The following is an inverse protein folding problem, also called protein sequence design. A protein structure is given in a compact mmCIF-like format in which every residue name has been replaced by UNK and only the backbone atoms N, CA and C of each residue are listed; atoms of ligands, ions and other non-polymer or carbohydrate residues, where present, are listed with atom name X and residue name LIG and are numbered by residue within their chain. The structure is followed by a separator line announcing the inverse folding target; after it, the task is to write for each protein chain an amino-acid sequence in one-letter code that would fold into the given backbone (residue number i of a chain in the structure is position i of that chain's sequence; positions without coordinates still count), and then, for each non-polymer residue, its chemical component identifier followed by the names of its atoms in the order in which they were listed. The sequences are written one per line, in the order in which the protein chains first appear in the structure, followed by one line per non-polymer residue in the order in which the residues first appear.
data_IF_702841783615
#
_entry.id   IF_702841783615
#
_cell.length_a   1.000
_cell.length_b   1.000
_cell.length_c   1.000
_cell.angle_alpha   90.00
_cell.angle_beta   90.00
_cell.angle_gamma   90.00
#
_symmetry.space_group_name_H-M   'P 1'
#
loop_
_entity.id
_entity.type
_entity.pdbx_description
1 polymer ?
#
# COMPACT_ATOMS: atom_id res chain seq x y z
N UNK A 1 8.95 -29.20 -45.31
CA UNK A 1 10.22 -28.98 -44.66
C UNK A 1 10.04 -27.07 -44.09
N UNK A 2 9.81 -26.66 -44.61
CA UNK A 2 9.80 -24.82 -44.64
C UNK A 2 8.38 -24.84 -43.39
N UNK A 3 7.10 -25.44 -43.84
CA UNK A 3 6.59 -24.83 -42.81
C UNK A 3 6.84 -25.08 -41.44
N UNK A 4 7.49 -26.68 -40.97
CA UNK A 4 7.33 -26.98 -40.14
C UNK A 4 8.83 -26.47 -39.16
N UNK A 5 9.55 -25.62 -40.02
CA UNK A 5 11.07 -25.00 -39.19
C UNK A 5 9.97 -23.58 -38.88
N UNK A 6 9.26 -22.75 -39.69
CA UNK A 6 8.24 -21.72 -38.96
C UNK A 6 7.47 -22.05 -37.54
N UNK A 7 6.77 -23.36 -37.66
CA UNK A 7 6.32 -23.53 -36.86
C UNK A 7 7.01 -23.47 -35.10
N UNK A 8 8.63 -24.23 -35.47
CA UNK A 8 9.48 -24.62 -34.39
C UNK A 8 9.88 -23.61 -33.34
N UNK A 9 10.15 -22.56 -34.83
CA UNK A 9 10.90 -21.29 -34.39
C UNK A 9 9.38 -19.93 -33.87
N UNK A 10 8.41 -20.18 -34.26
CA UNK A 10 7.14 -19.33 -33.09
C UNK A 10 6.99 -20.03 -31.43
N UNK A 11 6.82 -21.17 -32.13
CA UNK A 11 7.08 -22.22 -30.46
C UNK A 11 7.91 -21.66 -29.43
N UNK A 12 9.38 -21.89 -30.18
CA UNK A 12 10.85 -21.14 -29.48
C UNK A 12 10.24 -20.08 -28.45
N UNK A 13 10.31 -18.81 -30.00
CA UNK A 13 9.60 -17.43 -29.42
C UNK A 13 8.67 -17.05 -28.50
N UNK A 14 7.46 -17.99 -28.64
CA UNK A 14 6.83 -17.95 -27.54
C UNK A 14 6.71 -18.42 -25.65
N UNK A 15 7.89 -19.83 -26.04
CA UNK A 15 8.28 -20.19 -24.83
C UNK A 15 8.84 -19.46 -23.89
N UNK A 16 9.99 -18.73 -24.41
CA UNK A 16 11.00 -17.93 -24.08
C UNK A 16 10.25 -16.22 -23.66
N UNK A 17 8.96 -15.89 -24.06
CA UNK A 17 8.53 -14.57 -23.85
C UNK A 17 7.43 -15.00 -22.62
N UNK A 18 7.35 -16.08 -22.13
CA UNK A 18 6.13 -16.53 -20.94
C UNK A 18 6.55 -16.09 -19.44
N UNK A 19 7.77 -15.46 -18.93
CA UNK A 19 8.33 -15.48 -17.82
C UNK A 19 7.75 -13.99 -17.30
N UNK A 20 6.58 -13.17 -17.57
CA UNK A 20 5.84 -12.69 -17.11
C UNK A 20 5.75 -12.58 -15.02
N UNK A 21 6.61 -12.74 -14.51
CA UNK A 21 6.77 -12.19 -13.32
C UNK A 21 5.60 -11.38 -12.80
N UNK A 22 4.62 -11.74 -11.66
CA UNK A 22 3.62 -10.79 -11.48
C UNK A 22 4.08 -10.34 -9.99
N UNK A 23 4.94 -9.39 -9.98
CA UNK A 23 5.68 -8.76 -8.75
C UNK A 23 4.94 -8.33 -7.76
N UNK A 24 3.11 -8.46 -7.56
CA UNK A 24 1.95 -8.94 -6.36
C UNK A 24 1.04 -9.29 -7.00
N UNK A 25 0.83 -10.34 -5.85
CA UNK A 25 -0.82 -11.06 -6.22
C UNK A 25 -1.83 -10.04 -5.79
N UNK A 26 -2.73 -10.15 -6.52
CA UNK A 26 -3.78 -8.93 -6.28
C UNK A 26 -5.02 -9.93 -6.39
N UNK A 27 -5.90 -8.83 -5.02
CA UNK A 27 -7.54 -9.59 -5.12
C UNK A 27 -8.21 -8.35 -5.31
N UNK A 28 -8.95 -8.40 -6.02
CA UNK A 28 -9.76 -7.04 -6.03
C UNK A 28 -11.36 -7.13 -5.06
N UNK A 29 -10.79 -7.78 -3.90
CA UNK A 29 -11.71 -7.25 -3.01
C UNK A 29 -10.41 -7.52 -1.36
N UNK A 30 -10.74 -6.91 -0.21
CA UNK A 30 -10.07 -6.63 0.79
C UNK A 30 -10.33 -8.15 1.60
N UNK A 31 -9.55 -8.34 1.82
CA UNK A 31 -9.12 -10.14 2.38
C UNK A 31 -8.41 -10.06 3.85
N UNK A 32 -8.62 -8.62 4.55
CA UNK A 32 -8.04 -8.48 6.04
C UNK A 32 -8.51 -9.34 6.82
N UNK A 33 -8.41 -9.42 8.38
CA UNK A 33 -8.69 -10.24 9.13
C UNK A 33 -9.93 -10.17 9.56
N UNK A 34 -10.50 -11.20 10.53
CA UNK A 34 -12.40 -11.43 11.06
C UNK A 34 -11.81 -10.37 12.13
N UNK A 35 -10.80 -10.13 12.92
CA UNK A 35 -10.56 -9.49 13.71
C UNK A 35 -10.51 -7.96 14.02
N UNK A 36 -10.52 -7.66 12.69
CA UNK A 36 -10.44 -6.05 11.91
C UNK A 36 -11.86 -5.68 12.38
N UNK A 37 -12.08 -4.41 12.66
CA UNK A 37 -13.90 -3.72 12.97
C UNK A 37 -14.52 -4.02 11.89
N UNK A 38 -15.97 -4.66 12.48
CA UNK A 38 -17.01 -5.13 11.71
C UNK A 38 -17.16 -4.10 10.62
N UNK A 39 -17.19 -2.82 10.94
CA UNK A 39 -17.71 -1.42 10.30
C UNK A 39 -17.12 -1.28 8.81
N UNK A 40 -15.92 -1.88 8.73
CA UNK A 40 -15.05 -1.50 7.62
C UNK A 40 -15.46 -2.91 6.23
N UNK A 41 -16.05 -4.13 6.84
CA UNK A 41 -16.76 -5.25 6.56
C UNK A 41 -17.11 -4.73 5.30
N UNK A 42 -18.53 -4.19 4.97
CA UNK A 42 -18.94 -3.52 3.72
C UNK A 42 -17.78 -2.93 2.53
N UNK A 43 -16.59 -2.60 2.93
CA UNK A 43 -15.94 -1.88 2.34
C UNK A 43 -14.94 -3.08 1.40
N UNK A 44 -15.13 -4.60 1.97
CA UNK A 44 -14.31 -5.24 1.38
C UNK A 44 -14.18 -5.49 -0.06
N UNK A 45 -15.77 -5.48 -0.84
CA UNK A 45 -16.25 -5.29 -2.26
C UNK A 45 -15.26 -4.52 -2.96
N UNK A 46 -14.85 -3.02 -2.78
CA UNK A 46 -14.39 -2.34 -3.63
C UNK A 46 -13.11 -1.86 -3.44
N UNK A 47 -11.95 -2.56 -2.07
CA UNK A 47 -11.48 -2.58 -1.15
C UNK A 47 -10.00 -3.40 -2.60
N UNK A 48 -8.90 -3.61 -2.14
CA UNK A 48 -8.31 -4.79 -2.98
C UNK A 48 -7.65 -5.22 -1.70
N UNK A 49 -6.62 -6.30 -2.12
CA UNK A 49 -5.50 -6.83 -1.55
C UNK A 49 -4.55 -7.22 -2.00
N UNK A 50 -3.32 -6.66 -1.75
CA UNK A 50 -1.91 -6.48 -2.25
C UNK A 50 -0.80 -7.36 -1.61
N UNK A 51 -0.31 -8.37 -2.07
CA UNK A 51 0.66 -9.04 -1.73
C UNK A 51 1.94 -9.31 -1.71
N UNK A 52 2.95 -8.39 -1.68
CA UNK A 52 4.05 -8.34 -2.57
C UNK A 52 4.75 -9.53 -2.48
N UNK A 53 6.05 -9.63 -3.44
CA UNK A 53 6.86 -11.21 -3.82
C UNK A 53 7.90 -11.22 -2.88
N UNK A 54 8.55 -10.34 -2.00
CA UNK A 54 9.45 -10.43 -0.84
C UNK A 54 8.29 -10.50 0.65
N UNK A 55 8.62 -11.28 1.11
CA UNK A 55 8.22 -11.46 2.50
C UNK A 55 7.18 -11.18 2.55
N UNK A 56 5.80 -11.24 1.63
CA UNK A 56 4.53 -11.59 1.57
C UNK A 56 3.81 -10.68 2.41
N UNK A 57 4.79 -8.85 2.51
CA UNK A 57 3.91 -8.22 3.05
C UNK A 57 2.79 -7.85 2.59
N UNK A 58 1.55 -7.23 3.17
CA UNK A 58 0.18 -7.25 2.55
C UNK A 58 -0.39 -5.79 2.53
N UNK A 59 -1.03 -5.81 1.54
CA UNK A 59 -1.77 -3.86 1.76
C UNK A 59 -2.97 -3.98 1.06
N UNK A 60 -3.62 -3.30 2.26
CA UNK A 60 -5.41 -3.41 1.69
C UNK A 60 -5.11 -1.95 1.31
N UNK A 61 -5.84 -1.75 0.24
CA UNK A 61 -6.05 -0.47 -0.12
C UNK A 61 -8.02 -0.56 -0.31
N UNK A 62 -8.49 0.39 0.06
CA UNK A 62 -9.50 0.52 0.30
C UNK A 62 -10.04 1.70 -0.26
N UNK A 63 -10.89 2.24 -1.36
CA UNK A 63 -11.20 2.78 -1.91
C UNK A 63 -12.68 3.36 -1.06
N UNK A 64 -13.39 4.73 -1.68
CA UNK A 64 -14.71 5.25 -0.69
C UNK A 64 -15.00 6.04 -1.78
N UNK A 65 -16.18 5.60 -2.13
CA UNK A 65 -17.02 6.19 -3.27
C UNK A 65 -17.13 7.90 -2.91
N UNK A 66 -17.74 8.14 -2.00
CA UNK A 66 -17.70 9.55 -1.45
C UNK A 66 -17.05 9.70 -0.22
N UNK A 67 -17.04 11.06 0.31
CA UNK A 67 -16.41 11.64 2.02
C UNK A 67 -17.23 11.08 3.05
N UNK A 68 -18.54 11.13 2.67
CA UNK A 68 -19.05 10.95 4.38
C UNK A 68 -18.70 8.87 4.16
N UNK A 69 -18.96 8.17 3.47
CA UNK A 69 -18.13 6.52 3.50
C UNK A 69 -16.84 6.52 4.34
N UNK A 70 -16.12 7.71 3.53
CA UNK A 70 -14.55 7.86 4.31
C UNK A 70 -14.76 8.63 5.66
N UNK A 71 -15.64 9.60 5.89
CA UNK A 71 -15.29 9.61 7.21
C UNK A 71 -16.35 8.62 8.24
N UNK A 72 -17.54 7.90 7.70
CA UNK A 72 -17.73 6.88 8.63
C UNK A 72 -16.89 5.58 8.57
N UNK A 73 -16.15 5.16 7.76
CA UNK A 73 -14.98 4.27 8.12
C UNK A 73 -13.38 4.78 8.86
N UNK A 74 -13.61 6.15 8.68
CA UNK A 74 -11.79 6.63 9.24
C UNK A 74 -11.96 6.25 10.29
N UNK A 75 -12.79 6.38 11.90
CA UNK A 75 -12.75 6.28 12.87
C UNK A 75 -12.00 4.11 13.14
N UNK A 76 -12.68 3.58 12.32
CA UNK A 76 -12.78 2.22 12.41
C UNK A 76 -10.93 1.76 11.61
N UNK A 77 -10.52 2.56 10.62
CA UNK A 77 -9.76 2.36 9.75
C UNK A 77 -8.22 2.59 10.79
N UNK A 78 -8.72 3.75 11.63
CA UNK A 78 -7.72 4.39 12.94
C UNK A 78 -7.55 3.23 13.81
N UNK A 79 -7.97 2.45 14.33
CA UNK A 79 -8.20 1.18 15.11
C UNK A 79 -7.21 -0.07 14.88
N UNK A 80 -7.13 0.15 13.67
CA UNK A 80 -6.20 -0.93 13.04
C UNK A 80 -4.29 -0.93 12.94
N UNK A 81 -4.39 0.46 12.73
CA UNK A 81 -3.13 1.28 12.98
C UNK A 81 -1.97 0.62 14.61
N UNK A 82 -1.45 0.34 14.24
CA UNK A 82 -0.26 0.03 15.65
C UNK A 82 -0.04 1.26 15.82
N UNK A 83 -0.15 1.15 17.75
CA UNK A 83 0.19 2.44 18.62
C UNK A 83 1.88 2.90 17.92
N UNK A 84 1.65 4.36 17.81
CA UNK A 84 2.95 4.78 17.90
C UNK A 84 3.02 4.86 15.92
N UNK A 85 2.75 4.00 15.21
CA UNK A 85 2.84 3.66 13.85
C UNK A 85 2.60 5.13 13.52
N UNK A 86 2.89 5.62 12.02
CA UNK A 86 2.87 6.71 11.73
C UNK A 86 1.28 6.92 10.70
N UNK A 87 0.94 8.53 10.38
CA UNK A 87 -0.10 8.13 9.24
C UNK A 87 0.89 9.02 7.89
N UNK A 88 0.99 8.66 6.46
CA UNK A 88 1.76 9.47 5.56
C UNK A 88 0.70 9.86 5.03
N UNK A 89 0.66 10.87 4.73
CA UNK A 89 -0.13 11.76 3.82
C UNK A 89 0.39 11.75 2.74
N UNK A 90 -0.37 11.52 1.70
CA UNK A 90 0.44 11.44 0.07
C UNK A 90 -0.85 11.70 -1.20
N UNK A 91 -0.16 12.19 -2.32
CA UNK A 91 -1.08 12.80 -3.25
C UNK A 91 -1.82 11.59 -4.45
N UNK A 92 -2.50 11.54 -4.74
CA UNK A 92 -2.75 10.56 -5.94
C UNK A 92 -2.33 11.18 -6.92
N UNK A 93 -2.28 10.11 -8.35
CA UNK A 93 -2.66 8.72 -8.38
C UNK A 93 -1.84 8.10 -7.26
N UNK A 94 -2.78 6.85 -6.55
CA UNK A 94 -2.00 6.16 -5.44
C UNK A 94 -1.66 4.54 -6.61
N UNK A 95 -0.81 3.90 -6.53
CA UNK A 95 -0.65 2.60 -7.11
C UNK A 95 -1.28 1.62 -6.75
N UNK A 96 -1.86 1.35 -5.32
CA UNK A 96 -2.41 0.52 -4.51
C UNK A 96 -3.87 0.54 -4.86
N UNK A 97 -4.44 1.97 -5.21
CA UNK A 97 -5.76 2.21 -5.19
C UNK A 97 -5.93 2.25 -6.67
N UNK A 98 -5.11 1.89 -7.80
CA UNK A 98 -5.16 1.59 -9.34
C UNK A 98 -5.35 2.59 -9.55
N UNK A 99 -4.49 3.68 -9.54
CA UNK A 99 -4.71 5.34 -9.70
C UNK A 99 -5.69 6.06 -9.47
N UNK A 100 -6.18 5.64 -8.31
CA UNK A 100 -7.40 6.50 -7.96
C UNK A 100 -7.02 7.62 -7.13
N UNK A 101 -7.24 8.48 -6.68
CA UNK A 101 -6.97 10.19 -6.28
C UNK A 101 -7.25 10.20 -4.74
N UNK A 102 -8.09 9.36 -4.32
CA UNK A 102 -8.43 9.44 -3.06
C UNK A 102 -8.81 7.91 -2.12
N UNK A 103 -8.41 7.61 -1.12
CA UNK A 103 -8.36 6.64 -0.62
C UNK A 103 -7.33 6.28 0.60
N UNK A 104 -7.29 4.96 1.35
CA UNK A 104 -6.59 4.65 2.45
C UNK A 104 -5.46 3.02 2.21
N UNK A 105 -4.31 2.82 2.42
CA UNK A 105 -3.73 1.99 1.85
C UNK A 105 -3.14 1.71 3.37
N UNK A 106 -3.66 0.40 4.17
CA UNK A 106 -2.94 0.04 5.22
C UNK A 106 -2.19 -0.90 4.75
N UNK A 107 -0.87 -0.59 5.89
CA UNK A 107 0.74 -1.34 5.34
C UNK A 107 0.36 -2.62 6.35
N UNK A 108 0.71 -3.84 6.19
CA UNK A 108 0.21 -4.62 7.16
C UNK A 108 1.98 -5.62 7.38
N UNK A 109 2.85 -6.01 8.46
CA UNK A 109 3.72 -6.75 8.28
C UNK A 109 3.54 -8.13 7.30
N UNK A 110 4.99 -8.41 6.92
CA UNK A 110 4.74 -9.74 6.43
C UNK A 110 4.08 -11.06 7.26
N UNK A 111 3.68 -11.79 6.64
CA UNK A 111 2.83 -12.82 6.85
C UNK A 111 3.51 -13.85 7.93
N UNK A 112 3.27 -14.22 9.31
CA UNK A 112 3.64 -14.70 10.18
C UNK A 112 4.67 -13.92 11.24
N UNK A 113 4.69 -11.97 10.79
CA UNK A 113 5.31 -11.76 11.47
C UNK A 113 4.44 -10.69 12.95
N UNK A 114 2.87 -11.38 12.74
CA UNK A 114 1.93 -10.28 13.71
C UNK A 114 1.72 -10.76 15.05
N UNK A 115 2.14 -12.43 14.95
CA UNK A 115 2.33 -13.00 16.51
C UNK A 115 3.25 -13.45 16.66
N UNK A 116 4.60 -12.98 16.12
CA UNK A 116 6.15 -13.52 16.46
C UNK A 116 6.39 -12.72 17.77
N UNK A 117 7.02 -13.39 18.43
CA UNK A 117 7.43 -12.31 19.86
C UNK A 117 8.93 -11.94 19.57
N UNK A 118 9.22 -12.70 18.70
CA UNK A 118 10.85 -12.04 18.18
C UNK A 118 10.68 -10.53 17.21
N UNK A 119 9.49 -10.19 16.12
CA UNK A 119 9.27 -9.12 15.78
C UNK A 119 7.99 -7.95 16.23
N UNK A 120 8.57 -7.60 17.37
CA UNK A 120 7.95 -6.45 17.91
C UNK A 120 6.63 -5.75 16.94
N UNK A 121 5.50 -5.22 17.37
CA UNK A 121 5.29 -4.31 16.91
C UNK A 121 5.92 -2.40 16.90
N UNK A 122 6.90 -2.46 16.44
CA UNK A 122 7.86 -1.37 16.90
C UNK A 122 8.81 -0.80 15.75
N UNK A 123 8.89 0.28 15.67
CA UNK A 123 9.87 0.88 14.89
C UNK A 123 11.38 0.58 14.52
N UNK A 124 11.49 -0.10 13.42
CA UNK A 124 12.74 -0.58 13.08
C UNK A 124 14.05 0.13 13.64
N UNK A 125 15.35 -0.08 14.27
CA UNK A 125 16.50 0.68 14.57
C UNK A 125 17.29 0.82 13.58
N UNK A 126 17.99 1.82 12.69
CA UNK A 126 18.86 1.99 11.85
C UNK A 126 18.20 2.70 11.12
N UNK A 127 16.79 3.09 10.34
CA UNK A 127 16.43 3.57 9.43
C UNK A 127 16.21 5.25 10.62
N UNK A 128 15.90 6.21 9.13
CA UNK A 128 15.86 7.44 9.40
C UNK A 128 14.08 7.34 9.85
N UNK A 129 14.06 8.82 10.17
CA UNK A 129 12.64 8.67 10.86
C UNK A 129 11.04 8.80 9.69
N UNK A 130 11.59 9.28 8.92
CA UNK A 130 10.91 9.34 7.58
C UNK A 130 10.24 7.90 6.68
N UNK A 131 11.54 6.86 7.16
CA UNK A 131 11.94 6.00 6.04
C UNK A 131 10.36 4.97 6.58
N UNK A 132 9.80 4.71 5.45
CA UNK A 132 8.62 3.34 5.53
C UNK A 132 9.17 2.19 6.24
N UNK A 133 10.43 1.92 5.60
CA UNK A 133 11.07 0.77 5.95
C UNK A 133 11.03 0.45 7.48
N UNK A 134 11.22 1.79 8.62
CA UNK A 134 11.26 1.58 9.72
C UNK A 134 10.16 0.96 10.21
N UNK A 135 8.58 1.39 9.77
CA UNK A 135 7.26 1.06 10.04
C UNK A 135 7.07 -0.83 9.36
N UNK A 136 8.28 -1.39 8.61
CA UNK A 136 7.77 -2.91 8.31
C UNK A 136 7.08 -3.45 9.11
N UNK A 137 7.45 -3.59 10.39
CA UNK A 137 6.73 -4.30 11.34
C UNK A 137 5.38 -4.04 12.03
N UNK A 138 4.97 -2.78 11.45
CA UNK A 138 3.74 -2.34 11.84
C UNK A 138 2.80 -2.47 11.00
N UNK A 139 1.59 -1.81 11.63
CA UNK A 139 -0.13 -1.47 10.74
C UNK A 139 0.30 -0.37 10.78
N UNK A 140 0.92 0.67 9.62
CA UNK A 140 0.56 1.55 9.12
C UNK A 140 0.18 1.93 8.18
N UNK A 141 -0.71 3.72 7.68
CA UNK A 141 -1.48 3.90 6.96
C UNK A 141 -0.63 4.99 6.07
N UNK A 142 -1.14 4.82 4.94
CA UNK A 142 -1.19 6.36 3.49
C UNK A 142 -2.30 6.36 3.70
N UNK A 143 -2.78 7.70 3.84
CA UNK A 143 -4.13 8.72 3.75
C UNK A 143 -3.50 9.26 2.32
N UNK A 144 -4.45 8.90 1.22
CA UNK A 144 -3.90 9.59 -0.17
C UNK A 144 -5.18 10.61 0.03
N UNK A 145 -4.81 12.53 -0.27
CA UNK A 145 -5.52 13.29 -0.20
C UNK A 145 -5.38 13.74 -1.50
N UNK A 146 -7.03 14.02 -1.84
CA UNK A 146 -7.24 14.60 -3.06
C UNK A 146 -8.12 15.82 -2.46
N UNK A 147 -8.35 16.00 -1.40
CA UNK A 147 -9.03 17.73 -1.10
C UNK A 147 -10.63 17.48 -0.76
N UNK A 148 -11.21 16.28 -1.72
CA UNK A 148 -12.81 16.08 -2.13
C UNK A 148 -13.46 14.92 -1.28
N UNK A 149 -12.56 13.86 -1.30
CA UNK A 149 -13.07 12.89 -0.91
C UNK A 149 -12.52 12.45 0.78
N UNK A 150 -11.44 12.70 0.31
CA UNK A 150 -10.53 12.73 1.82
C UNK A 150 -9.85 14.70 2.30
N UNK A 151 -10.06 14.82 2.87
CA UNK A 151 -10.22 16.88 3.49
C UNK A 151 -9.69 16.16 4.12
N UNK A 152 -8.49 17.12 4.70
CA UNK A 152 -7.54 17.05 5.40
C UNK A 152 -8.23 18.39 6.90
N UNK A 153 -8.86 19.34 6.13
CA UNK A 153 -9.87 20.29 6.48
C UNK A 153 -10.74 19.57 7.54
N UNK A 154 -11.60 18.50 7.76
CA UNK A 154 -12.80 17.97 7.61
C UNK A 154 -12.34 16.73 9.04
N UNK A 155 -11.27 15.97 8.72
CA UNK A 155 -11.19 14.56 9.50
C UNK A 155 -9.84 15.03 10.85
N UNK A 156 -10.96 14.08 11.93
CA UNK A 156 -9.59 14.51 13.05
C UNK A 156 -8.70 13.82 12.28
N UNK A 157 -7.23 14.24 12.78
CA UNK A 157 -5.92 12.96 12.97
C UNK A 157 -6.13 13.15 14.22
N UNK A 158 -5.31 11.21 14.78
CA UNK A 158 -5.14 11.11 16.18
C UNK A 158 -4.17 11.90 16.54
N UNK A 159 -4.78 12.44 17.85
CA UNK A 159 -3.46 12.99 18.85
C UNK A 159 -2.30 12.38 19.05
N UNK A 160 -1.05 13.00 18.91
CA UNK A 160 0.08 12.07 19.33
C UNK A 160 0.88 10.85 18.13
N UNK A 161 -0.42 10.94 17.17
CA UNK A 161 -0.03 10.00 16.12
C UNK A 161 1.10 10.44 14.90
N UNK A 162 2.25 10.18 14.70
CA UNK A 162 3.28 10.98 13.90
C UNK A 162 2.78 11.33 12.46
N UNK A 163 2.71 12.24 11.86
CA UNK A 163 2.17 12.52 10.23
C UNK A 163 3.10 12.57 10.20
N UNK A 164 3.44 11.95 8.42
CA UNK A 164 4.83 12.17 7.31
C UNK A 164 3.95 12.62 6.38
N UNK A 165 4.18 13.97 5.78
CA UNK A 165 3.47 14.52 4.87
C UNK A 165 4.45 14.42 3.80
N UNK A 166 4.15 13.17 2.61
CA UNK A 166 4.84 13.20 1.53
C UNK A 166 4.15 14.29 0.42
N UNK A 167 3.29 14.79 0.20
CA UNK A 167 2.32 15.29 -0.87
C UNK A 167 3.26 16.06 -1.51
N UNK A 168 4.61 16.58 -1.16
CA UNK A 168 5.10 17.25 -2.13
C UNK A 168 6.50 16.56 -2.57
N UNK A 169 6.86 15.13 -2.16
CA UNK A 169 7.89 15.14 -2.25
C UNK A 169 8.35 14.67 -3.88
N UNK A 170 7.66 14.89 -4.37
CA UNK A 170 7.99 14.41 -5.99
C UNK A 170 8.74 15.27 -7.11
N UNK A 171 8.52 16.50 -6.24
CA UNK A 171 9.63 17.44 -6.79
C UNK A 171 11.56 17.28 -6.59
N UNK A 172 11.75 16.20 -5.72
CA UNK A 172 13.18 15.80 -5.08
C UNK A 172 13.70 14.86 -6.07
N UNK A 173 13.32 13.87 -6.21
CA UNK A 173 13.37 12.54 -6.97
C UNK A 173 13.72 12.50 -8.64
N UNK A 174 12.83 13.82 -8.89
CA UNK A 174 12.93 14.00 -10.50
C UNK A 174 14.34 15.11 -10.87
N UNK A 175 15.20 15.61 -9.95
CA UNK A 175 16.24 16.40 -10.13
C UNK A 175 17.17 15.26 -10.86
N UNK A 176 17.91 15.81 -12.19
CA UNK A 176 18.74 15.29 -12.53
C UNK A 176 20.25 15.33 -12.03
N UNK A 177 20.27 15.98 -11.09
CA UNK A 177 21.45 16.68 -10.25
C UNK A 177 22.64 15.52 -9.50
N UNK A 178 21.97 14.37 -9.54
CA UNK A 178 23.00 13.21 -8.53
C UNK A 178 23.17 12.02 -9.66
N UNK A 179 22.85 12.08 -10.85
CA UNK A 179 23.27 10.82 -11.85
C UNK A 179 25.24 10.85 -11.99
N UNK A 180 26.01 11.55 -11.25
CA UNK A 180 27.49 11.47 -11.44
C UNK A 180 28.04 11.36 -10.44
N UNK A 181 28.38 9.85 -9.93
CA UNK A 181 29.32 9.72 -8.91
C UNK A 181 29.20 7.74 -8.81
N UNK A 182 30.23 7.10 -9.30
CA UNK A 182 30.31 5.77 -8.85
C UNK A 182 30.50 4.77 -9.61
#
# INVERSE_FOLDING_TARGET
MTKTVVLIVAVAFIAVGSTAFALYSVSEKGTWPKDWPIELDPLRKQSRTLVGPTLSARHFAVRFADRNEFEAAWPHILKVKSQGAPIFLVRGPNFFLDKEQAGVVIHCPPEGQWDNPKTPEAPIKGYTEESRSRWGNTNYIELVVDGNIVDLNRILLPSGTPIVDERFNADVSSSPANQTGG
#
